data_IF_431789872326
#
_entry.id   IF_431789872326
#
_cell.length_a   1.000
_cell.length_b   1.000
_cell.length_c   1.000
_cell.angle_alpha   90.00
_cell.angle_beta   90.00
_cell.angle_gamma   90.00
#
_symmetry.space_group_name_H-M   'P 1'
#
loop_
_entity.id
_entity.type
_entity.pdbx_description
1 polymer ?
#
# COMPACT_ATOMS: atom_id res chain seq x y z
N UNK A 1 24.13 27.21 19.86
CA UNK A 1 23.91 27.14 18.65
C UNK A 1 23.72 25.87 17.06
N UNK A 2 25.03 25.47 16.81
CA UNK A 2 24.45 24.24 16.06
C UNK A 2 23.58 23.26 17.03
N UNK A 3 24.02 22.63 18.11
CA UNK A 3 23.36 21.47 18.84
C UNK A 3 22.27 21.92 18.93
N UNK A 4 21.49 22.63 19.41
CA UNK A 4 20.13 23.74 19.60
C UNK A 4 19.22 23.65 17.86
N UNK A 5 20.02 23.79 17.04
CA UNK A 5 19.68 23.72 15.36
C UNK A 5 19.18 22.50 14.79
N UNK A 6 20.26 21.56 15.73
CA UNK A 6 19.68 19.65 15.26
C UNK A 6 19.30 19.62 15.40
N UNK A 7 18.41 19.98 17.10
CA UNK A 7 17.64 19.65 18.08
C UNK A 7 16.06 19.63 17.74
N UNK A 8 16.12 21.16 17.05
CA UNK A 8 15.01 21.63 16.39
C UNK A 8 15.00 20.55 15.41
N UNK A 9 15.61 20.43 14.44
CA UNK A 9 15.56 19.91 13.26
C UNK A 9 14.45 18.33 13.34
N UNK A 10 15.78 17.87 14.05
CA UNK A 10 15.18 16.64 14.97
C UNK A 10 14.07 16.28 15.65
N UNK A 11 13.08 17.47 16.34
CA UNK A 11 12.03 17.53 16.92
C UNK A 11 11.04 17.94 15.36
N UNK A 12 11.03 18.39 15.05
CA UNK A 12 10.63 18.70 13.52
C UNK A 12 10.07 17.53 12.87
N UNK A 13 11.32 16.88 12.05
CA UNK A 13 10.86 15.25 12.01
C UNK A 13 10.62 14.19 12.49
N UNK A 14 10.54 14.34 13.89
CA UNK A 14 9.97 13.37 14.99
C UNK A 14 8.76 13.64 14.63
N UNK A 15 8.29 14.86 15.07
CA UNK A 15 6.92 15.49 15.55
C UNK A 15 5.82 15.08 13.76
N UNK A 16 6.90 15.36 12.78
CA UNK A 16 5.77 14.63 11.48
C UNK A 16 5.33 13.26 11.20
N UNK A 17 6.45 12.52 11.73
CA UNK A 17 6.44 11.15 11.97
C UNK A 17 5.25 10.75 12.76
N UNK A 18 5.28 11.04 13.89
CA UNK A 18 4.61 10.39 15.46
C UNK A 18 3.28 11.33 14.80
N UNK A 19 2.89 12.71 14.37
CA UNK A 19 1.70 13.01 14.33
C UNK A 19 1.19 12.61 12.87
N UNK A 20 1.70 11.95 11.93
CA UNK A 20 1.30 11.09 11.03
C UNK A 20 0.72 10.08 11.83
N UNK A 21 1.70 8.94 12.17
CA UNK A 21 1.30 8.04 12.81
C UNK A 21 0.31 7.94 13.80
N UNK A 22 -0.19 8.81 14.37
CA UNK A 22 -1.25 8.98 15.72
C UNK A 22 -2.50 9.21 14.40
N UNK A 23 -2.60 9.91 13.76
CA UNK A 23 -3.59 9.80 12.77
C UNK A 23 -3.78 8.91 12.03
N UNK A 24 -2.81 7.82 11.35
CA UNK A 24 -3.29 6.76 10.77
C UNK A 24 -3.94 6.17 11.83
N UNK A 25 -3.37 5.54 13.15
CA UNK A 25 -3.75 4.72 14.01
C UNK A 25 -5.27 5.32 14.38
N UNK A 26 -5.53 6.59 14.39
CA UNK A 26 -7.13 6.67 15.16
C UNK A 26 -7.64 6.97 13.53
N UNK A 27 -7.62 6.27 12.65
CA UNK A 27 -8.09 6.29 11.20
C UNK A 27 -8.55 7.64 10.42
N UNK A 28 -7.68 8.49 11.42
CA UNK A 28 -7.63 9.92 10.70
C UNK A 28 -6.58 10.16 9.20
N UNK A 29 -6.85 11.12 8.81
CA UNK A 29 -5.70 11.32 7.72
C UNK A 29 -5.47 12.90 7.46
N UNK A 30 -4.55 13.24 6.54
CA UNK A 30 -3.88 14.96 6.68
C UNK A 30 -5.14 15.30 5.71
N UNK A 31 -6.16 14.83 5.03
CA UNK A 31 -6.90 15.62 4.73
C UNK A 31 -6.87 15.56 3.08
N UNK A 32 -7.02 17.15 2.74
CA UNK A 32 -6.76 17.65 1.51
C UNK A 32 -5.31 18.04 1.15
N UNK A 33 -4.95 18.11 2.19
CA UNK A 33 -3.17 18.68 2.09
C UNK A 33 -2.25 18.17 1.09
N UNK A 34 -2.10 16.64 1.30
CA UNK A 34 -1.30 16.21 0.89
C UNK A 34 -0.95 16.32 -0.91
N UNK A 35 -2.61 16.58 -1.41
CA UNK A 35 -3.11 16.68 -2.76
C UNK A 35 -3.19 18.78 -3.00
N UNK A 36 -3.32 18.99 -2.14
CA UNK A 36 -3.10 20.34 -2.62
C UNK A 36 -0.75 20.55 -2.51
N UNK A 37 0.04 20.11 -1.97
CA UNK A 37 1.36 19.75 -2.11
C UNK A 37 1.84 19.64 -3.59
N UNK A 38 0.78 18.35 -3.64
CA UNK A 38 1.41 17.77 -5.06
C UNK A 38 0.37 18.21 -6.62
N UNK A 39 -0.58 19.44 -6.43
CA UNK A 39 -0.69 20.57 -7.39
C UNK A 39 -0.03 21.16 -7.00
N UNK A 40 0.96 22.03 -6.07
CA UNK A 40 1.65 23.17 -6.14
C UNK A 40 3.14 22.78 -6.40
N UNK A 41 3.30 21.38 -6.45
CA UNK A 41 4.55 21.05 -7.12
C UNK A 41 4.61 21.10 -8.42
N UNK A 42 3.46 20.12 -9.13
CA UNK A 42 3.04 20.12 -10.12
C UNK A 42 3.24 21.51 -10.75
N UNK A 43 2.24 22.35 -10.48
CA UNK A 43 2.20 23.73 -11.11
C UNK A 43 3.58 24.48 -11.20
N UNK A 44 4.14 24.31 -9.99
CA UNK A 44 5.66 24.87 -10.14
C UNK A 44 6.81 24.04 -11.08
N UNK A 45 6.12 23.00 -11.59
CA UNK A 45 7.17 22.54 -12.49
C UNK A 45 6.83 22.86 -13.65
N UNK A 46 5.25 22.91 -14.45
CA UNK A 46 5.15 23.55 -15.51
C UNK A 46 6.05 24.98 -16.09
N UNK A 47 6.58 25.68 -15.26
CA UNK A 47 7.91 26.64 -15.08
C UNK A 47 9.41 26.21 -15.75
N UNK A 48 9.21 24.77 -15.73
CA UNK A 48 10.53 24.08 -15.73
C UNK A 48 10.46 22.64 -17.08
N UNK A 49 11.59 23.12 -17.95
CA UNK A 49 11.54 21.94 -18.63
C UNK A 49 11.84 20.67 -17.58
N UNK A 50 10.94 19.29 -18.79
CA UNK A 50 11.44 18.19 -18.05
C UNK A 50 12.65 17.32 -17.51
N UNK A 51 13.73 17.91 -18.52
CA UNK A 51 14.76 17.38 -18.19
C UNK A 51 15.40 18.71 -17.96
N UNK A 52 15.69 18.77 -16.10
CA UNK A 52 17.06 20.30 -15.97
C UNK A 52 18.11 20.34 -16.90
N UNK A 53 18.19 21.33 -17.81
CA UNK A 53 19.26 21.84 -18.67
C UNK A 53 20.74 21.84 -17.95
N UNK A 54 21.54 21.63 -18.23
CA UNK A 54 22.91 21.55 -17.30
C UNK A 54 23.19 23.04 -18.17
N UNK A 55 22.83 23.93 -16.86
CA UNK A 55 22.91 25.40 -17.22
C UNK A 55 23.74 26.07 -16.50
N UNK A 56 24.56 26.74 -16.64
CA UNK A 56 25.07 27.97 -16.01
C UNK A 56 24.18 29.01 -15.42
N UNK A 57 23.38 29.40 -15.71
CA UNK A 57 22.32 29.60 -15.60
C UNK A 57 22.09 29.77 -13.80
N UNK A 58 21.46 30.76 -13.18
CA UNK A 58 22.06 30.42 -11.67
C UNK A 58 20.60 30.15 -10.61
N UNK A 59 19.64 30.63 -11.71
CA UNK A 59 18.28 30.73 -10.93
C UNK A 59 17.72 28.99 -11.10
N UNK A 60 17.43 28.01 -12.43
CA UNK A 60 17.57 26.98 -12.28
C UNK A 60 18.62 25.99 -11.65
N UNK A 61 19.75 26.45 -11.45
CA UNK A 61 20.44 25.64 -10.14
C UNK A 61 20.44 26.25 -8.90
N UNK A 62 19.77 27.04 -8.62
CA UNK A 62 19.35 27.47 -7.01
C UNK A 62 18.16 26.37 -6.78
N UNK A 63 16.97 26.16 -7.48
CA UNK A 63 15.81 25.69 -7.26
C UNK A 63 16.33 24.34 -7.25
N UNK A 64 17.04 23.69 -8.21
CA UNK A 64 17.81 21.83 -7.81
C UNK A 64 18.30 21.68 -6.63
N UNK A 65 19.08 23.03 -5.88
CA UNK A 65 19.64 22.92 -4.88
C UNK A 65 18.53 22.92 -3.87
N UNK A 66 17.83 23.93 -3.91
CA UNK A 66 16.88 24.21 -2.46
C UNK A 66 15.86 22.64 -2.77
N UNK A 67 15.48 22.40 -4.21
CA UNK A 67 14.37 21.15 -4.20
C UNK A 67 14.98 19.98 -3.26
N UNK A 68 16.69 19.55 -3.76
CA UNK A 68 17.03 19.16 -3.52
C UNK A 68 17.64 18.99 -1.67
N UNK A 69 18.20 19.93 -1.12
CA UNK A 69 17.87 19.85 -0.14
C UNK A 69 16.57 19.66 1.05
N UNK A 70 15.29 20.34 0.55
CA UNK A 70 14.05 19.86 1.19
C UNK A 70 13.67 18.38 0.99
N UNK A 71 14.38 17.82 -0.50
CA UNK A 71 14.09 16.35 -0.53
C UNK A 71 14.82 15.39 0.37
N UNK A 72 16.17 15.58 0.73
CA UNK A 72 16.78 14.42 1.22
C UNK A 72 17.08 15.21 2.72
N UNK A 73 16.90 16.40 3.12
CA UNK A 73 16.89 17.06 4.13
C UNK A 73 15.75 16.82 4.92
N UNK A 74 14.73 16.80 4.44
CA UNK A 74 13.26 16.58 5.02
C UNK A 74 11.95 15.80 4.81
N UNK A 75 12.21 15.45 3.32
CA UNK A 75 11.16 14.38 2.56
C UNK A 75 11.53 12.69 3.15
N UNK A 76 13.30 12.94 2.67
CA UNK A 76 13.49 11.38 3.15
C UNK A 76 13.49 11.45 4.36
N UNK A 77 14.41 12.12 4.97
CA UNK A 77 13.96 11.31 7.05
C UNK A 77 12.45 10.81 7.23
N UNK A 78 11.51 12.07 6.88
CA UNK A 78 10.40 11.63 7.36
C UNK A 78 9.90 10.47 6.76
N UNK A 79 9.76 10.12 5.85
CA UNK A 79 9.57 8.69 4.80
C UNK A 79 10.29 7.81 5.74
N UNK A 80 11.60 7.54 5.67
CA UNK A 80 12.30 6.65 6.17
C UNK A 80 11.78 6.51 7.40
N UNK A 81 11.53 7.49 8.14
CA UNK A 81 10.97 7.40 9.75
C UNK A 81 9.43 6.55 9.96
N UNK A 82 8.64 6.86 8.75
CA UNK A 82 7.40 6.01 8.73
C UNK A 82 7.28 4.86 8.11
N UNK A 83 8.57 4.41 7.13
CA UNK A 83 8.72 2.97 7.18
C UNK A 83 9.05 2.13 8.20
N UNK A 84 10.17 2.86 8.83
CA UNK A 84 10.62 1.62 9.95
C UNK A 84 9.67 1.94 11.01
N UNK A 85 8.67 2.81 11.51
CA UNK A 85 7.39 2.60 11.70
C UNK A 85 6.75 1.57 11.52
N UNK A 86 6.31 1.63 10.14
CA UNK A 86 5.78 0.64 9.42
C UNK A 86 6.08 -1.02 9.56
N UNK A 87 7.65 -0.86 9.79
CA UNK A 87 8.00 -2.72 9.74
C UNK A 87 7.84 -2.96 11.62
N UNK A 88 8.74 -1.83 12.29
CA UNK A 88 8.51 -2.19 13.95
C UNK A 88 6.88 -2.46 13.97
N UNK A 89 6.01 -1.78 13.31
CA UNK A 89 4.22 -1.90 13.66
C UNK A 89 4.50 -3.39 13.51
N UNK A 90 4.85 -4.09 12.08
CA UNK A 90 4.76 -5.42 11.45
C UNK A 90 5.53 -6.28 12.15
N UNK A 91 6.73 -6.13 12.73
CA UNK A 91 7.67 -6.78 13.77
C UNK A 91 6.34 -7.27 15.34
N UNK A 92 6.34 -6.35 15.86
CA UNK A 92 5.36 -6.39 17.04
C UNK A 92 4.02 -7.04 16.60
N UNK A 93 3.30 -6.71 16.01
CA UNK A 93 2.19 -7.76 15.26
C UNK A 93 2.45 -9.22 15.63
N UNK A 94 3.43 -9.10 14.02
CA UNK A 94 3.48 -10.36 14.20
C UNK A 94 4.11 -11.53 15.33
N UNK A 95 5.08 -10.69 16.02
CA UNK A 95 5.26 -11.22 17.07
C UNK A 95 3.89 -11.28 18.21
N UNK A 96 2.95 -10.60 18.52
CA UNK A 96 2.09 -10.50 19.24
C UNK A 96 1.19 -11.58 18.59
N UNK A 97 0.22 -12.07 17.60
CA UNK A 97 -0.08 -12.43 16.98
C UNK A 97 0.51 -14.22 17.10
N UNK A 98 1.99 -14.48 17.21
CA UNK A 98 2.16 -15.51 17.45
C UNK A 98 1.94 -16.47 18.55
N UNK A 99 1.61 -15.54 19.70
CA UNK A 99 1.13 -16.11 20.75
C UNK A 99 -0.36 -15.81 20.85
N UNK A 100 -1.28 -15.43 20.49
CA UNK A 100 -2.53 -15.23 20.40
C UNK A 100 -3.25 -15.50 19.07
N UNK A 101 -4.47 -16.01 19.50
CA UNK A 101 -5.84 -15.99 18.68
C UNK A 101 -6.17 -14.83 18.32
N UNK A 102 -5.82 -14.37 17.10
CA UNK A 102 -6.68 -12.75 16.54
C UNK A 102 -7.71 -13.01 15.30
N UNK A 103 -8.47 -12.02 15.63
CA UNK A 103 -9.95 -12.20 14.87
C UNK A 103 -9.86 -11.95 13.30
N UNK A 104 -10.22 -12.07 12.75
CA UNK A 104 -10.37 -11.31 11.29
C UNK A 104 -10.91 -9.70 11.18
N UNK A 105 -11.37 -9.41 11.78
CA UNK A 105 -11.51 -7.87 12.29
C UNK A 105 -9.97 -7.57 12.51
N UNK A 106 -9.27 -7.73 13.56
CA UNK A 106 -8.73 -7.28 13.87
C UNK A 106 -7.43 -7.50 13.27
N UNK A 107 -7.53 -8.74 12.50
CA UNK A 107 -5.94 -8.92 11.27
C UNK A 107 -6.51 -7.55 10.29
N UNK A 108 -7.59 -7.77 9.81
CA UNK A 108 -8.02 -6.67 9.02
C UNK A 108 -7.52 -5.82 9.42
N UNK A 109 -7.62 -4.41 10.58
CA UNK A 109 -7.51 -3.31 11.41
C UNK A 109 -6.15 -3.25 11.04
N UNK A 110 -5.40 -4.53 11.65
CA UNK A 110 -3.50 -4.34 11.08
C UNK A 110 -3.46 -4.16 9.66
N UNK A 111 -3.97 -5.03 9.24
CA UNK A 111 -3.68 -4.88 7.66
C UNK A 111 -3.95 -3.26 7.34
N UNK A 112 -4.78 -2.47 7.60
CA UNK A 112 -5.11 -1.37 7.05
C UNK A 112 -4.30 -0.42 8.00
N UNK A 113 -3.80 -0.07 8.72
CA UNK A 113 -2.69 0.75 9.70
C UNK A 113 -1.15 0.09 9.20
N UNK A 114 -1.16 -1.12 8.67
CA UNK A 114 0.19 -1.22 8.32
C UNK A 114 0.80 -0.72 7.10
N UNK A 115 -0.73 -0.61 5.96
CA UNK A 115 -0.65 -0.54 4.47
C UNK A 115 -0.69 1.09 4.49
N UNK A 116 -1.28 1.97 5.61
CA UNK A 116 -1.50 3.51 5.35
C UNK A 116 0.14 3.75 5.89
N UNK A 117 0.39 3.31 7.16
CA UNK A 117 2.00 3.44 7.36
C UNK A 117 3.23 3.30 6.47
N UNK A 118 2.91 1.61 5.52
CA UNK A 118 4.01 1.68 4.77
C UNK A 118 4.09 2.90 3.16
N UNK A 119 2.38 2.52 2.92
CA UNK A 119 2.56 4.15 1.52
C UNK A 119 2.46 5.29 2.11
N UNK A 120 2.50 6.08 3.36
CA UNK A 120 3.02 7.15 3.56
C UNK A 120 4.86 7.07 3.47
N UNK A 121 5.47 5.75 3.84
CA UNK A 121 6.58 6.22 4.06
C UNK A 121 6.93 5.84 2.83
N UNK A 122 6.49 5.46 1.55
CA UNK A 122 6.84 5.31 0.21
C UNK A 122 6.62 6.21 -0.55
N UNK A 123 5.46 7.64 0.36
CA UNK A 123 5.38 9.00 -0.01
C UNK A 123 4.27 8.42 -1.45
N UNK A 124 3.69 7.64 -1.13
CA UNK A 124 2.22 7.29 -2.20
C UNK A 124 0.98 7.82 -1.53
N UNK A 125 0.25 8.74 -2.57
CA UNK A 125 -1.09 9.24 -2.15
C UNK A 125 -1.89 8.91 -2.88
N UNK A 126 -3.03 8.32 -2.56
CA UNK A 126 -4.13 7.55 -3.22
C UNK A 126 -5.89 8.31 -3.22
N UNK A 127 -6.13 8.58 -4.20
CA UNK A 127 -7.46 9.01 -4.05
C UNK A 127 -8.43 7.72 -4.43
N UNK A 128 -9.33 7.79 -3.38
CA UNK A 128 -10.44 6.41 -3.60
C UNK A 128 -11.88 7.04 -4.29
N UNK A 129 -12.05 6.59 -5.44
CA UNK A 129 -12.66 7.11 -5.84
C UNK A 129 -14.48 6.22 -5.53
N UNK A 130 -15.62 6.73 -5.85
CA UNK A 130 -16.88 5.31 -6.01
C UNK A 130 -16.59 4.18 -4.38
N UNK A 131 -16.15 4.32 -3.46
CA UNK A 131 -15.68 3.99 -2.18
C UNK A 131 -17.62 2.73 -1.73
N UNK A 132 -18.59 3.47 -2.72
CA UNK A 132 -19.98 2.84 -1.90
C UNK A 132 -20.02 1.32 -2.52
N UNK A 133 -19.28 1.15 -3.94
CA UNK A 133 -19.25 0.06 -4.46
C UNK A 133 -17.97 -0.98 -4.05
N UNK A 134 -17.30 -0.96 -2.92
CA UNK A 134 -16.37 -1.64 -2.66
C UNK A 134 -17.19 -3.25 -1.88
N UNK A 135 -16.38 -3.86 -2.33
CA UNK A 135 -17.16 -5.62 -2.44
C UNK A 135 -17.47 -5.73 -1.01
N UNK A 136 -18.70 -6.06 -0.91
CA UNK A 136 -19.13 -6.64 0.94
C UNK A 136 -19.23 -8.08 1.39
N UNK A 137 -19.20 -8.34 0.12
CA UNK A 137 -20.11 -10.01 -0.26
C UNK A 137 -19.10 -10.93 -0.90
N UNK A 138 -19.31 -12.38 -1.20
CA UNK A 138 -18.54 -12.78 -1.50
C UNK A 138 -18.35 -12.93 -3.14
N UNK A 139 -17.35 -12.94 -3.77
CA UNK A 139 -16.76 -12.94 -4.84
C UNK A 139 -14.99 -12.05 -5.42
N UNK A 140 -15.22 -11.88 -6.22
CA UNK A 140 -13.85 -11.76 -6.51
C UNK A 140 -13.58 -10.16 -7.18
N UNK A 141 -12.68 -9.17 -6.33
CA UNK A 141 -12.60 -8.16 -6.54
C UNK A 141 -10.85 -8.18 -7.76
N UNK A 142 -11.63 -7.66 -9.09
CA UNK A 142 -10.83 -7.83 -10.13
C UNK A 142 -9.73 -6.43 -10.25
N UNK A 143 -8.49 -6.45 -9.92
CA UNK A 143 -8.17 -5.22 -10.38
C UNK A 143 -6.60 -5.29 -11.55
N UNK A 144 -6.38 -4.60 -12.64
CA UNK A 144 -4.85 -3.92 -12.85
C UNK A 144 -3.81 -4.47 -12.08
N UNK A 145 -3.22 -4.48 -12.24
CA UNK A 145 -1.54 -4.96 -11.77
C UNK A 145 -0.56 -3.82 -11.86
N UNK A 146 -0.33 -2.71 -11.87
CA UNK A 146 0.93 -2.17 -11.67
C UNK A 146 1.73 -1.79 -11.11
N UNK A 147 1.52 -2.31 -10.22
CA UNK A 147 2.94 -1.88 -8.88
C UNK A 147 2.94 -3.24 -8.32
N UNK A 148 4.11 -3.53 -6.98
CA UNK A 148 3.87 -4.44 -6.11
C UNK A 148 2.86 -3.36 -4.81
N UNK A 149 2.90 -2.49 -5.02
CA UNK A 149 2.26 -1.68 -3.76
C UNK A 149 0.77 -1.36 -4.19
N UNK A 150 0.13 -2.39 -4.84
CA UNK A 150 -1.22 -2.40 -5.11
C UNK A 150 -2.30 -2.87 -3.85
N UNK A 151 -1.25 -3.81 -3.89
CA UNK A 151 -2.31 -4.49 -2.54
C UNK A 151 -2.44 -4.05 -1.63
N UNK A 152 -0.90 -3.01 -0.82
CA UNK A 152 -1.29 -2.02 -0.24
C UNK A 152 -1.90 -1.18 -0.06
N UNK A 153 -2.01 -0.33 -1.31
CA UNK A 153 -3.02 1.03 -1.70
C UNK A 153 -4.73 0.15 -1.42
N UNK A 154 -5.10 -1.33 -1.91
CA UNK A 154 -6.44 -1.56 -1.81
C UNK A 154 -6.91 -1.83 -0.56
N UNK A 155 -5.91 -2.58 0.39
CA UNK A 155 -6.12 -2.60 1.55
C UNK A 155 -6.16 -1.47 2.64
N UNK A 156 -5.33 -0.22 2.53
CA UNK A 156 -4.99 1.30 3.19
C UNK A 156 -7.05 2.06 2.83
N UNK A 157 -7.24 2.07 1.70
CA UNK A 157 -8.60 2.34 0.99
C UNK A 157 -9.27 1.42 1.98
N UNK A 158 -9.26 0.29 2.66
CA UNK A 158 -10.87 -0.28 3.50
C UNK A 158 -10.92 0.49 4.61
N UNK A 159 -12.32 0.25 4.79
CA UNK A 159 -12.92 1.28 5.78
C UNK A 159 -12.32 1.35 7.02
N UNK A 160 -11.86 1.58 8.23
CA UNK A 160 -11.76 0.99 9.83
C UNK A 160 -12.72 0.78 10.24
N UNK A 161 -12.79 -0.06 11.05
CA UNK A 161 -13.76 -1.21 11.81
C UNK A 161 -14.38 -2.33 10.71
N UNK A 162 -13.61 -2.19 9.32
CA UNK A 162 -14.45 -3.03 8.74
C UNK A 162 -14.17 -4.84 9.24
N UNK A 163 -14.73 -5.56 9.43
CA UNK A 163 -15.29 -7.13 9.57
C UNK A 163 -14.06 -7.67 8.66
N UNK A 164 -13.69 -7.11 7.64
CA UNK A 164 -12.64 -7.87 6.56
C UNK A 164 -12.55 -7.50 5.63
N UNK A 165 -11.07 -7.11 5.29
CA UNK A 165 -10.72 -6.73 3.80
C UNK A 165 -10.66 -7.35 2.75
N UNK A 166 -9.95 -6.84 2.05
CA UNK A 166 -9.61 -8.19 0.67
C UNK A 166 -8.97 -9.30 1.04
N UNK A 167 -9.56 -10.52 0.41
CA UNK A 167 -8.09 -11.78 0.65
C UNK A 167 -7.17 -11.85 -0.26
N UNK A 168 -5.98 -11.53 -0.17
CA UNK A 168 -4.91 -11.53 -0.85
C UNK A 168 -4.58 -13.01 -1.75
N UNK A 169 -4.55 -12.91 -3.05
CA UNK A 169 -3.96 -14.47 -3.58
C UNK A 169 -2.88 -14.58 -3.46
N UNK A 170 -1.64 -15.81 -3.01
CA UNK A 170 -0.42 -16.29 -3.17
C UNK A 170 0.21 -16.99 -4.14
N UNK A 171 0.67 -17.17 -4.86
CA UNK A 171 0.98 -19.19 -5.49
C UNK A 171 1.56 -19.72 -3.94
N UNK A 172 1.51 -20.90 -4.02
CA UNK A 172 1.79 -21.60 -2.94
C UNK A 172 3.55 -21.77 -3.24
N UNK A 173 4.43 -21.90 -1.85
CA UNK A 173 5.58 -21.94 -2.09
C UNK A 173 6.01 -23.28 -1.22
N UNK A 174 7.14 -24.22 -1.59
CA UNK A 174 7.78 -24.74 -0.20
C UNK A 174 9.34 -24.11 0.13
N UNK A 175 9.72 -24.95 1.02
CA UNK A 175 10.90 -24.44 1.48
C UNK A 175 10.70 -22.92 2.79
N UNK A 176 11.51 -22.50 2.58
CA UNK A 176 12.26 -21.20 3.40
C UNK A 176 10.68 -19.98 3.15
N UNK A 177 10.25 -20.43 1.71
CA UNK A 177 9.10 -19.42 1.56
C UNK A 177 7.71 -19.68 1.84
N UNK A 178 7.74 -20.68 2.38
CA UNK A 178 6.41 -21.81 2.83
C UNK A 178 6.43 -21.09 4.23
N UNK A 179 7.37 -20.97 4.85
CA UNK A 179 7.73 -20.81 6.50
C UNK A 179 7.28 -19.09 6.45
N UNK A 180 7.54 -18.18 5.53
CA UNK A 180 7.28 -16.81 5.45
C UNK A 180 5.98 -16.70 5.00
N UNK A 181 5.12 -17.83 4.10
CA UNK A 181 3.75 -17.76 3.74
C UNK A 181 3.04 -18.13 5.16
N UNK A 182 3.19 -18.71 5.87
CA UNK A 182 2.82 -19.44 7.43
C UNK A 182 2.76 -18.29 8.45
N UNK A 183 3.82 -17.31 8.24
CA UNK A 183 4.13 -16.21 9.04
C UNK A 183 2.97 -14.73 8.77
N UNK A 184 3.08 -14.50 7.11
CA UNK A 184 2.17 -14.12 6.71
C UNK A 184 0.39 -13.85 6.76
N UNK A 185 0.28 -15.69 7.03
CA UNK A 185 -1.43 -15.99 7.27
C UNK A 185 -1.50 -15.67 8.48
N UNK A 186 -0.87 -15.29 9.37
CA UNK A 186 -1.52 -14.79 10.97
C UNK A 186 -1.35 -13.36 10.83
N UNK A 187 -1.23 -12.92 10.11
CA UNK A 187 -1.06 -11.28 10.00
C UNK A 187 -1.83 -11.12 9.70
N UNK A 188 -2.40 -11.11 8.02
CA UNK A 188 -3.24 -10.88 7.35
C UNK A 188 -4.01 -12.20 5.97
N UNK A 189 -5.55 -12.31 6.07
CA UNK A 189 -5.98 -13.12 5.74
C UNK A 189 -5.51 -13.01 4.03
N UNK A 190 -5.14 -14.24 3.62
CA UNK A 190 -4.69 -15.08 2.52
C UNK A 190 -4.67 -16.17 1.98
N UNK A 191 -4.83 -16.49 0.98
CA UNK A 191 -5.11 -17.94 0.73
C UNK A 191 -3.75 -18.19 -0.51
N UNK A 192 -3.28 -19.05 -0.03
CA UNK A 192 -1.85 -19.53 -1.03
C UNK A 192 -2.42 -20.80 -2.17
N UNK A 193 -2.70 -20.56 -3.14
CA UNK A 193 -2.96 -21.41 -4.49
C UNK A 193 -2.38 -21.93 -5.02
N UNK A 194 -1.96 -23.19 -4.61
CA UNK A 194 -1.33 -24.31 -6.04
C UNK A 194 -1.85 -23.91 -6.93
N UNK A 195 -1.67 -23.17 -7.72
CA UNK A 195 -1.85 -23.13 -9.37
C UNK A 195 -1.54 -24.03 -10.37
N UNK A 196 -0.73 -25.11 -10.27
CA UNK A 196 -0.51 -26.17 -10.95
C UNK A 196 -0.91 -27.23 -10.84
N UNK A 197 -2.03 -27.28 -9.58
CA UNK A 197 -2.72 -28.40 -9.20
C UNK A 197 -3.91 -28.19 -9.49
N UNK A 198 -4.79 -29.00 -10.66
CA UNK A 198 -5.52 -29.74 -10.45
C UNK A 198 -6.79 -29.25 -9.58
N UNK A 199 -6.49 -29.62 -8.41
CA UNK A 199 -6.94 -29.93 -6.65
C UNK A 199 -7.24 -28.69 -6.45
N UNK A 200 -5.64 -27.91 -6.11
CA UNK A 200 -5.80 -26.16 -5.94
C UNK A 200 -6.38 -25.24 -6.19
N UNK A 201 -6.69 -25.39 -7.92
CA UNK A 201 -7.62 -24.57 -8.44
C UNK A 201 -9.09 -24.94 -7.81
N UNK A 202 -9.54 -25.84 -7.98
CA UNK A 202 -11.10 -26.25 -7.33
C UNK A 202 -10.85 -25.77 -5.83
N UNK A 203 -10.19 -25.95 -5.18
CA UNK A 203 -10.39 -25.52 -3.52
C UNK A 203 -10.59 -24.30 -3.46
N UNK A 204 -9.54 -23.67 -4.64
CA UNK A 204 -9.58 -22.05 -4.57
C UNK A 204 -10.78 -21.65 -4.99
N UNK A 205 -11.49 -22.24 -6.22
CA UNK A 205 -13.05 -21.54 -6.65
C UNK A 205 -13.99 -21.66 -5.63
N UNK A 206 -14.31 -22.91 -4.42
CA UNK A 206 -14.91 -23.01 -3.77
C UNK A 206 -14.59 -21.68 -2.80
N UNK A 207 -13.86 -21.43 -2.46
CA UNK A 207 -13.67 -20.53 -1.56
C UNK A 207 -14.22 -19.22 -1.63
N UNK A 208 -14.01 -18.43 -3.01
CA UNK A 208 -14.68 -17.98 -3.62
C UNK A 208 -16.68 -17.58 -3.43
N UNK A 209 -16.62 -18.82 -3.32
CA UNK A 209 -18.21 -18.72 -2.71
C UNK A 209 -18.24 -18.68 -1.67
N UNK A 210 -17.12 -19.01 -0.95
CA UNK A 210 -17.69 -19.24 0.82
C UNK A 210 -16.82 -17.88 1.62
N UNK A 211 -16.69 -16.82 0.85
CA UNK A 211 -15.88 -16.19 1.72
C UNK A 211 -15.85 -14.50 1.25
N UNK A 212 -15.47 -14.12 2.16
CA UNK A 212 -15.06 -12.31 1.77
C UNK A 212 -14.38 -12.32 -0.17
N UNK A 213 -14.68 -11.31 -0.50
CA UNK A 213 -14.32 -10.60 -1.64
C UNK A 213 -12.83 -11.27 -1.52
N UNK A 214 -12.16 -12.06 -2.70
CA UNK A 214 -11.03 -12.25 -3.20
C UNK A 214 -10.66 -11.54 -3.88
N UNK A 215 -9.32 -10.68 -3.70
CA UNK A 215 -8.58 -10.02 -4.58
C UNK A 215 -7.80 -10.37 -5.72
N UNK A 216 -8.26 -10.17 -6.94
CA UNK A 216 -7.04 -11.22 -7.71
C UNK A 216 -6.84 -9.89 -8.85
N UNK A 217 -5.37 -10.09 -9.34
CA UNK A 217 -4.49 -9.47 -10.52
C UNK A 217 -4.79 -10.36 -11.53
N UNK A 218 -5.99 -10.46 -12.53
CA UNK A 218 -5.54 -11.31 -13.60
C UNK A 218 -4.49 -11.47 -14.26
N UNK A 219 -3.80 -10.50 -14.43
CA UNK A 219 -2.20 -9.80 -15.45
C UNK A 219 -1.23 -10.87 -15.04
N UNK A 220 -0.95 -11.36 -13.48
CA UNK A 220 -0.11 -12.37 -12.71
C UNK A 220 0.84 -11.79 -12.43
N UNK A 221 1.08 -10.25 -13.27
CA UNK A 221 2.86 -9.67 -12.89
C UNK A 221 2.36 -8.46 -13.25
N UNK A 222 3.32 -7.26 -12.23
CA UNK A 222 3.05 -6.23 -12.77
C UNK A 222 3.60 -5.09 -13.80
N UNK A 223 2.95 -4.60 -14.19
CA UNK A 223 2.79 -4.07 -15.82
C UNK A 223 3.78 -2.54 -15.77
N UNK A 224 3.90 -2.23 -14.40
CA UNK A 224 5.53 -1.32 -14.02
C UNK A 224 4.76 0.39 -14.24
N UNK A 225 3.18 0.36 -14.65
CA UNK A 225 2.32 1.93 -14.77
C UNK A 225 2.60 2.28 -16.18
N UNK A 226 2.79 0.99 -16.92
CA UNK A 226 2.90 1.42 -18.62
C UNK A 226 1.60 1.27 -19.50
N UNK A 227 1.23 -0.12 -19.00
CA UNK A 227 0.60 -0.26 -19.78
C UNK A 227 -0.76 -1.04 -18.83
N UNK A 228 -1.82 -1.82 -19.50
CA UNK A 228 -2.51 -2.93 -18.71
C UNK A 228 -2.48 -4.30 -19.59
N UNK A 229 -2.11 -5.63 -19.18
CA UNK A 229 -1.65 -6.49 -19.71
C UNK A 229 -2.78 -7.54 -20.12
N UNK A 230 -2.66 -8.43 -20.77
CA UNK A 230 -3.91 -9.59 -20.86
C UNK A 230 -4.32 -9.88 -19.72
N UNK A 231 -5.80 -10.00 -19.48
CA UNK A 231 -6.04 -10.84 -18.12
C UNK A 231 -6.12 -12.33 -18.44
N UNK A 232 -5.96 -13.18 -17.83
CA UNK A 232 -5.79 -14.61 -18.02
C UNK A 232 -7.28 -15.00 -17.56
N UNK A 233 -8.18 -15.67 -18.96
CA UNK A 233 -9.20 -16.31 -18.80
C UNK A 233 -10.08 -17.43 -17.93
N UNK A 234 -8.73 -18.15 -17.49
CA UNK A 234 -9.40 -19.02 -15.94
C UNK A 234 -10.10 -18.26 -15.16
N UNK A 235 -10.06 -16.86 -14.89
CA UNK A 235 -10.82 -16.51 -13.26
C UNK A 235 -11.86 -15.77 -13.92
N UNK A 236 -12.58 -16.11 -14.70
CA UNK A 236 -13.81 -15.94 -14.98
C UNK A 236 -14.60 -16.83 -15.70
N UNK A 237 -15.69 -17.43 -14.45
CA UNK A 237 -16.46 -18.06 -14.82
C UNK A 237 -17.90 -18.02 -14.14
N UNK A 238 -18.39 -19.08 -15.08
CA UNK A 238 -20.24 -18.40 -14.77
C UNK A 238 -20.42 -18.70 -13.19
N UNK A 239 -21.61 -17.64 -12.60
CA UNK A 239 -22.05 -17.63 -11.33
C UNK A 239 -21.00 -17.24 -10.14
N UNK A 240 -19.72 -16.64 -10.96
CA UNK A 240 -19.16 -16.12 -10.03
C UNK A 240 -19.54 -14.03 -9.87
N UNK A 241 -19.62 -13.41 -8.79
CA UNK A 241 -19.48 -11.98 -8.54
C UNK A 241 -18.67 -11.82 -9.20
N UNK A 242 -17.95 -10.49 -9.75
CA UNK A 242 -16.84 -9.86 -10.17
C UNK A 242 -17.19 -8.48 -9.46
N UNK A 243 -16.42 -8.08 -9.13
CA UNK A 243 -16.03 -6.15 -8.75
C UNK A 243 -15.04 -5.66 -9.23
N UNK A 244 -14.93 -4.89 -10.86
CA UNK A 244 -13.84 -4.47 -11.05
C UNK A 244 -13.28 -3.28 -10.29
N UNK A 245 -11.83 -3.10 -9.94
CA UNK A 245 -11.20 -2.13 -9.68
C UNK A 245 -10.64 -1.66 -10.91
N UNK A 246 -10.02 -0.43 -10.79
CA UNK A 246 -9.68 0.44 -11.69
C UNK A 246 -8.12 1.20 -10.76
N UNK A 247 -7.37 0.55 -10.83
CA UNK A 247 -5.65 1.48 -10.48
C UNK A 247 -5.32 2.16 -12.06
N UNK A 248 -4.86 3.39 -11.29
CA UNK A 248 -3.99 4.48 -12.04
C UNK A 248 -3.03 5.33 -11.35
#
# INVERSE_FOLDING_TARGET
>A
MIFELLAIYGSILLGCVISTTCLIILGKNWGALPHYYLKSVAWIQTFYPDVYPESDVPWPAIIKRITWLFRWGFLFPIRLGLLLTSFAFLIVAGLMYYFQNVSDAEKTWFGIICSRLFLSGMGIVVTYNNIHFRPKEAGVAVSNHMSPNDVQALFAGTPLGSSHGFIVTGQKHSGIIGSIEAAADRICPTIWVDRKSAKGRREFFEEIMKKFPILLFPEGYCSNNTQVLQFRRAIFKEGITIYPIAIK
#
